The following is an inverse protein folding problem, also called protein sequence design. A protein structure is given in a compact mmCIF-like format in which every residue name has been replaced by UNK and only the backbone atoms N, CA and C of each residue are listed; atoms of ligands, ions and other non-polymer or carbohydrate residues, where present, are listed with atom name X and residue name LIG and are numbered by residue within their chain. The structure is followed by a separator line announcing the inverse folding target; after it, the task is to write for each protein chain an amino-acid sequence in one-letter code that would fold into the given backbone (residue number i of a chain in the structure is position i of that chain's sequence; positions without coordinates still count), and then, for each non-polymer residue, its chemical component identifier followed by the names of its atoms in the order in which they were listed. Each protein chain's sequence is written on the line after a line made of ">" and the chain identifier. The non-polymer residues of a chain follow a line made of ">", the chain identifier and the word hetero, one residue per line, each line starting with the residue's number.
data_IF_971885241136
#
_entry.id   IF_971885241136
#
_cell.length_a   1.000
_cell.length_b   1.000
_cell.length_c   1.000
_cell.angle_alpha   90.00
_cell.angle_beta   90.00
_cell.angle_gamma   90.00
#
_symmetry.space_group_name_H-M   'P 1'
#
loop_
_entity.id
_entity.type
_entity.pdbx_description
1 polymer ?
#
# COMPACT_ATOMS: atom_id res chain seq x y z
N UNK A 1 15.42 46.49 -67.87
CA UNK A 1 15.50 46.72 -66.55
C UNK A 1 14.30 46.07 -65.29
N UNK A 2 14.26 45.54 -64.59
CA UNK A 2 13.54 45.86 -63.64
C UNK A 2 11.99 45.60 -63.68
N UNK A 3 10.87 44.37 -64.11
CA UNK A 3 10.65 43.18 -62.94
C UNK A 3 10.68 43.76 -61.58
N UNK A 4 9.13 44.53 -60.94
CA UNK A 4 9.21 44.64 -59.83
C UNK A 4 8.17 43.54 -59.37
N UNK A 5 8.61 42.71 -58.28
CA UNK A 5 7.98 41.75 -57.64
C UNK A 5 6.51 41.82 -57.16
N UNK A 6 5.72 40.86 -57.32
CA UNK A 6 4.34 39.95 -56.73
C UNK A 6 4.74 39.98 -55.72
N UNK A 7 4.37 40.84 -54.42
CA UNK A 7 4.79 40.42 -52.94
C UNK A 7 3.78 39.28 -53.25
N UNK A 8 4.02 38.18 -52.84
CA UNK A 8 3.18 37.07 -52.19
C UNK A 8 2.93 37.37 -51.14
N UNK A 9 1.33 37.49 -50.75
CA UNK A 9 1.53 37.11 -49.49
C UNK A 9 1.84 35.93 -49.12
N UNK A 10 2.11 35.96 -47.75
CA UNK A 10 2.49 34.68 -47.26
C UNK A 10 0.97 34.60 -46.38
N UNK A 11 0.27 33.28 -46.94
CA UNK A 11 -0.51 32.67 -45.72
C UNK A 11 -0.11 32.20 -44.98
N UNK A 12 0.60 32.91 -43.97
CA UNK A 12 0.68 31.93 -42.69
C UNK A 12 -0.53 30.92 -42.12
N UNK A 13 -0.22 29.59 -42.98
CA UNK A 13 -1.35 28.79 -42.70
C UNK A 13 -0.57 28.60 -41.05
N UNK A 14 -1.59 29.26 -40.29
CA UNK A 14 -1.27 28.51 -39.03
C UNK A 14 -1.52 27.05 -37.99
N UNK A 15 -1.16 26.15 -38.91
CA UNK A 15 -0.98 25.22 -38.12
C UNK A 15 -1.17 24.99 -36.60
N UNK A 16 -2.02 26.15 -35.98
CA UNK A 16 -2.32 25.73 -34.38
C UNK A 16 -2.74 24.03 -33.99
N UNK A 17 -1.88 23.86 -33.32
CA UNK A 17 -1.97 22.72 -32.96
C UNK A 17 -3.11 22.45 -31.77
N UNK A 18 -4.25 22.32 -32.08
CA UNK A 18 -5.33 21.67 -31.66
C UNK A 18 -5.44 20.88 -30.38
N UNK A 19 -5.89 21.11 -29.20
CA UNK A 19 -5.72 20.13 -27.97
C UNK A 19 -6.55 19.24 -28.54
N UNK A 20 -6.16 17.58 -28.32
CA UNK A 20 -6.59 16.59 -28.66
C UNK A 20 -7.81 16.72 -27.25
N UNK A 21 -8.98 17.03 -27.33
CA UNK A 21 -10.08 16.96 -26.43
C UNK A 21 -11.33 15.74 -26.99
N UNK A 22 -11.21 14.66 -25.67
CA UNK A 22 -12.08 13.58 -25.37
C UNK A 22 -13.63 14.14 -25.43
N UNK A 23 -14.19 13.98 -26.54
CA UNK A 23 -15.75 13.96 -26.23
C UNK A 23 -16.75 12.98 -26.01
N UNK A 24 -17.96 13.82 -24.74
CA UNK A 24 -18.54 12.53 -24.51
C UNK A 24 -20.08 13.21 -25.18
N UNK A 25 -20.41 11.97 -26.20
CA UNK A 25 -21.59 11.88 -26.66
C UNK A 25 -22.70 11.73 -25.93
N UNK A 26 -23.76 12.25 -26.03
CA UNK A 26 -24.92 12.24 -25.55
C UNK A 26 -25.78 10.75 -25.52
N UNK A 27 -25.60 10.03 -26.27
CA UNK A 27 -25.70 8.47 -26.92
C UNK A 27 -24.77 7.83 -26.55
N UNK A 28 -23.57 7.79 -26.08
CA UNK A 28 -22.65 6.79 -26.02
C UNK A 28 -22.94 5.96 -24.32
N UNK A 29 -22.93 4.80 -24.66
CA UNK A 29 -23.08 3.65 -23.39
C UNK A 29 -22.05 2.76 -23.22
N UNK A 30 -21.07 3.08 -22.78
CA UNK A 30 -20.10 2.48 -22.45
C UNK A 30 -18.67 2.83 -21.39
N UNK A 31 -18.14 1.92 -21.06
CA UNK A 31 -16.72 2.42 -19.79
C UNK A 31 -15.88 3.52 -20.51
N UNK A 32 -15.91 3.56 -21.68
CA UNK A 32 -15.57 4.97 -22.37
C UNK A 32 -16.18 6.27 -22.06
N UNK A 33 -17.44 6.42 -22.16
CA UNK A 33 -18.34 7.50 -21.82
C UNK A 33 -17.96 8.03 -20.29
N UNK A 34 -18.11 6.98 -19.42
CA UNK A 34 -18.12 7.12 -18.00
C UNK A 34 -16.71 7.70 -17.83
N UNK A 35 -15.84 7.01 -18.34
CA UNK A 35 -14.83 7.29 -17.89
C UNK A 35 -14.33 8.83 -18.53
N UNK A 36 -14.92 9.24 -19.51
CA UNK A 36 -15.06 10.97 -19.73
C UNK A 36 -15.53 11.39 -19.06
N UNK A 37 -17.01 10.94 -18.51
CA UNK A 37 -17.64 11.54 -17.92
C UNK A 37 -16.76 12.01 -15.81
N UNK A 38 -16.43 10.75 -15.85
CA UNK A 38 -15.59 11.11 -14.64
C UNK A 38 -14.41 12.10 -14.32
N UNK A 39 -13.61 12.31 -16.01
CA UNK A 39 -12.43 12.77 -16.10
C UNK A 39 -13.03 14.32 -16.66
N UNK A 40 -13.97 14.61 -16.46
CA UNK A 40 -14.45 15.57 -16.87
C UNK A 40 -14.24 16.70 -15.85
N UNK A 41 -14.52 16.35 -14.61
CA UNK A 41 -14.50 16.84 -13.40
C UNK A 41 -13.76 16.45 -12.25
N UNK A 42 -13.04 17.36 -11.53
CA UNK A 42 -12.36 16.68 -10.50
C UNK A 42 -13.33 16.50 -9.17
N UNK A 43 -14.49 16.82 -9.13
CA UNK A 43 -15.64 16.27 -8.27
C UNK A 43 -15.82 14.81 -8.45
N UNK A 44 -15.79 14.78 -9.74
CA UNK A 44 -16.95 13.71 -10.63
C UNK A 44 -16.13 12.42 -10.23
N UNK A 45 -14.56 12.47 -10.01
CA UNK A 45 -13.37 11.62 -9.25
C UNK A 45 -13.46 10.70 -8.61
N UNK A 46 -14.64 9.81 -8.37
CA UNK A 46 -15.27 9.25 -7.68
C UNK A 46 -15.27 7.68 -7.75
N UNK A 47 -14.25 6.79 -6.80
CA UNK A 47 -14.22 5.72 -6.96
C UNK A 47 -14.39 4.59 -5.69
N UNK A 48 -14.19 3.77 -5.64
CA UNK A 48 -14.23 2.91 -4.01
C UNK A 48 -13.04 2.54 -3.67
N UNK A 49 -12.54 2.36 -2.77
CA UNK A 49 -11.61 2.03 -2.18
C UNK A 49 -11.69 0.60 -1.47
N UNK A 50 -12.71 -0.40 -1.52
CA UNK A 50 -12.67 -1.60 -0.85
C UNK A 50 -12.07 -2.15 0.11
N UNK A 51 -13.05 -1.28 1.35
CA UNK A 51 -12.17 -1.43 2.68
C UNK A 51 -12.53 -3.01 3.31
N UNK A 52 -13.40 -3.51 3.03
CA UNK A 52 -13.74 -4.90 3.60
C UNK A 52 -12.52 -5.88 3.03
N UNK A 53 -12.41 -6.11 1.59
CA UNK A 53 -11.54 -6.95 1.31
C UNK A 53 -9.87 -6.34 1.70
N UNK A 54 -9.64 -4.71 1.94
CA UNK A 54 -8.53 -4.58 2.47
C UNK A 54 -8.06 -5.41 3.83
N UNK A 55 -8.88 -5.03 4.54
CA UNK A 55 -9.71 -5.45 5.83
C UNK A 55 -9.14 -7.29 5.85
N UNK A 56 -10.21 -7.93 5.10
CA UNK A 56 -9.98 -9.16 4.92
C UNK A 56 -8.18 -9.67 4.78
N UNK A 57 -7.60 -9.17 3.68
CA UNK A 57 -6.37 -9.86 3.47
C UNK A 57 -5.45 -9.23 4.34
N UNK A 58 -5.38 -8.00 5.18
CA UNK A 58 -4.44 -7.97 6.49
C UNK A 58 -5.09 -8.91 7.42
N UNK A 59 -6.06 -9.38 7.85
CA UNK A 59 -6.26 -10.27 8.93
C UNK A 59 -5.80 -11.36 7.92
N UNK A 60 -5.98 -11.94 7.02
CA UNK A 60 -4.96 -13.14 6.69
C UNK A 60 -3.42 -12.87 7.03
N UNK A 61 -2.99 -11.54 6.44
CA UNK A 61 -1.50 -11.50 6.91
C UNK A 61 -1.10 -11.69 7.92
N UNK A 62 -2.10 -11.02 8.83
CA UNK A 62 -1.61 -11.30 10.35
C UNK A 62 -1.51 -12.64 10.85
N UNK A 63 -3.15 -13.92 10.18
CA UNK A 63 -2.41 -15.66 10.72
C UNK A 63 -1.16 -15.78 10.21
N UNK A 64 -0.74 -15.54 9.23
CA UNK A 64 0.40 -15.78 8.36
C UNK A 64 1.49 -15.80 9.09
N UNK A 65 1.85 -14.60 9.65
CA UNK A 65 3.03 -13.76 10.60
C UNK A 65 2.34 -14.49 11.42
N UNK A 66 1.17 -14.37 12.47
CA UNK A 66 1.25 -15.29 13.96
C UNK A 66 1.94 -16.70 13.63
N UNK A 67 1.81 -17.07 13.16
CA UNK A 67 1.97 -18.78 12.70
C UNK A 67 3.38 -18.97 12.62
N UNK A 68 3.80 -18.11 11.90
CA UNK A 68 5.77 -17.82 11.88
C UNK A 68 6.42 -17.93 13.18
N UNK A 69 5.45 -16.65 14.10
CA UNK A 69 5.97 -16.31 15.45
C UNK A 69 5.68 -17.45 15.94
N UNK A 70 4.92 -18.16 15.94
CA UNK A 70 5.01 -19.52 17.02
C UNK A 70 6.12 -20.53 16.61
N UNK A 71 5.62 -20.67 15.23
CA UNK A 71 7.23 -21.48 15.10
C UNK A 71 8.52 -21.31 14.86
N UNK A 72 8.75 -19.94 15.07
CA UNK A 72 9.96 -19.19 16.05
C UNK A 72 10.41 -19.51 17.12
N UNK A 73 8.88 -18.88 18.15
CA UNK A 73 8.98 -19.03 19.49
C UNK A 73 9.11 -20.66 19.84
N UNK A 74 8.76 -21.37 19.13
CA UNK A 74 8.91 -22.89 19.58
C UNK A 74 10.27 -23.43 19.72
N UNK A 75 11.04 -22.73 18.25
CA UNK A 75 12.73 -23.02 18.43
C UNK A 75 13.41 -22.70 19.31
N UNK A 76 13.35 -21.16 19.85
CA UNK A 76 13.27 -20.32 21.05
C UNK A 76 13.62 -20.82 21.95
N UNK A 77 12.18 -21.84 22.71
CA UNK A 77 11.56 -22.82 23.36
C UNK A 77 12.59 -23.99 24.06
N UNK A 78 12.78 -24.62 22.63
CA UNK A 78 13.64 -26.19 22.27
C UNK A 78 15.31 -25.62 22.40
N UNK A 79 15.81 -24.13 22.65
CA UNK A 79 17.01 -23.61 22.62
C UNK A 79 17.45 -23.32 24.21
N UNK A 80 16.00 -22.91 24.63
CA UNK A 80 16.23 -22.39 26.25
C UNK A 80 15.95 -23.54 27.09
N UNK A 81 15.41 -24.46 26.73
CA UNK A 81 15.38 -26.10 27.67
C UNK A 81 16.53 -26.08 28.50
N UNK A 82 16.25 -27.17 29.33
CA UNK A 82 17.18 -27.24 30.38
C UNK A 82 18.01 -28.53 29.57
N UNK A 83 17.55 -29.13 29.06
CA UNK A 83 18.32 -30.54 28.26
C UNK A 83 18.74 -29.99 27.07
N UNK A 84 18.55 -28.78 26.49
CA UNK A 84 18.69 -28.37 25.16
C UNK A 84 20.63 -28.94 25.00
N UNK A 85 21.06 -28.96 23.95
CA UNK A 85 22.26 -29.77 23.36
C UNK A 85 23.46 -28.17 23.03
N UNK A 86 23.26 -27.26 23.03
CA UNK A 86 24.35 -26.11 23.40
C UNK A 86 23.22 -25.03 23.52
N UNK A 87 23.13 -24.22 25.33
CA UNK A 87 22.65 -23.30 25.62
C UNK A 87 23.40 -21.87 25.50
N UNK A 88 24.63 -22.46 24.76
CA UNK A 88 25.15 -20.62 23.68
C UNK A 88 24.45 -20.37 22.34
N UNK A 89 23.39 -21.86 21.83
CA UNK A 89 22.62 -20.96 20.64
C UNK A 89 21.66 -20.04 20.90
N UNK A 90 21.05 -20.55 21.99
CA UNK A 90 20.04 -18.91 22.79
C UNK A 90 20.48 -17.46 21.92
N UNK A 91 21.73 -17.72 22.49
CA UNK A 91 22.50 -16.42 23.22
C UNK A 91 23.67 -15.89 22.48
N UNK A 92 23.86 -16.85 21.38
CA UNK A 92 24.84 -16.19 20.50
C UNK A 92 24.44 -16.78 19.04
N UNK A 93 24.43 -15.51 17.60
CA UNK A 93 24.08 -15.79 16.56
C UNK A 93 25.38 -16.41 15.53
N UNK A 94 26.17 -16.65 16.15
CA UNK A 94 28.06 -17.32 16.14
C UNK A 94 27.56 -18.61 16.20
N UNK A 95 26.96 -18.48 17.81
CA UNK A 95 26.67 -20.92 17.75
C UNK A 95 25.70 -21.10 16.92
N UNK A 96 24.49 -20.33 16.92
CA UNK A 96 23.16 -20.69 16.10
C UNK A 96 23.43 -21.08 15.28
N UNK A 97 24.19 -19.65 14.32
CA UNK A 97 24.55 -20.43 12.53
C UNK A 97 25.54 -21.24 12.52
N UNK A 98 26.40 -21.81 13.35
CA UNK A 98 27.42 -23.18 13.61
C UNK A 98 26.37 -24.26 14.03
N UNK A 99 25.18 -24.39 14.40
CA UNK A 99 24.59 -25.98 15.04
C UNK A 99 23.72 -25.53 13.73
N UNK A 100 22.62 -24.67 12.75
CA UNK A 100 22.28 -24.69 12.16
C UNK A 100 23.08 -25.60 10.41
N UNK A 101 24.34 -24.82 10.75
CA UNK A 101 25.22 -25.86 9.68
C UNK A 101 24.78 -27.08 9.78
N UNK A 102 25.30 -27.31 10.90
CA UNK A 102 25.75 -28.90 11.19
C UNK A 102 23.96 -29.51 11.66
N UNK A 103 22.86 -28.93 11.50
CA UNK A 103 21.76 -30.03 11.30
C UNK A 103 21.59 -29.75 9.99
N UNK A 104 22.00 -28.78 9.16
CA UNK A 104 21.48 -28.99 7.80
C UNK A 104 22.80 -30.12 6.58
N UNK A 105 23.85 -30.57 7.54
CA UNK A 105 24.97 -31.24 7.27
C UNK A 105 24.54 -32.57 6.94
N UNK A 106 23.18 -32.99 8.18
CA UNK A 106 22.65 -33.78 8.26
C UNK A 106 21.16 -33.92 7.77
N UNK A 107 20.60 -32.79 7.56
CA UNK A 107 19.04 -32.92 7.12
C UNK A 107 19.09 -31.96 5.98
N UNK A 108 19.56 -32.06 4.83
CA UNK A 108 19.59 -30.53 3.94
C UNK A 108 18.07 -30.15 3.74
N UNK A 109 16.93 -30.59 3.83
CA UNK A 109 15.63 -30.18 3.96
C UNK A 109 15.13 -29.56 5.60
N UNK A 110 15.63 -29.41 6.08
CA UNK A 110 15.42 -28.87 7.09
C UNK A 110 15.13 -27.93 7.36
N UNK A 111 13.82 -27.39 8.06
CA UNK A 111 13.24 -25.98 8.38
C UNK A 111 14.08 -25.01 9.11
N UNK A 112 14.60 -24.67 9.20
CA UNK A 112 15.81 -23.68 10.02
C UNK A 112 15.09 -22.64 10.46
N UNK A 113 15.62 -22.14 11.42
CA UNK A 113 15.61 -20.50 12.07
C UNK A 113 15.39 -19.71 10.93
N UNK A 114 16.52 -19.83 9.93
CA UNK A 114 16.77 -18.74 9.09
C UNK A 114 16.03 -18.73 8.15
N UNK A 115 15.31 -20.09 7.68
CA UNK A 115 14.34 -19.79 6.91
C UNK A 115 12.74 -19.21 7.19
N UNK A 116 12.59 -19.41 8.86
CA UNK A 116 11.34 -19.09 9.23
C UNK A 116 11.57 -17.33 9.08
N UNK A 117 12.73 -16.81 9.79
CA UNK A 117 12.97 -15.62 9.64
C UNK A 117 13.07 -14.68 8.17
N UNK A 118 13.45 -15.31 7.19
CA UNK A 118 13.06 -14.92 5.66
C UNK A 118 11.99 -14.76 5.19
N UNK A 119 11.00 -16.09 5.69
CA UNK A 119 9.36 -15.94 5.24
C UNK A 119 8.90 -14.74 6.07
N UNK A 120 9.52 -14.60 7.63
CA UNK A 120 8.83 -13.76 8.35
C UNK A 120 9.06 -11.71 7.26
N UNK A 121 10.32 -12.14 7.45
CA UNK A 121 10.82 -10.65 6.37
C UNK A 121 9.67 -10.16 5.69
N UNK A 122 9.17 -11.20 4.60
CA UNK A 122 8.60 -11.32 2.92
C UNK A 122 7.54 -10.85 3.55
N UNK A 123 6.89 -11.74 4.56
CA UNK A 123 5.15 -11.52 4.87
C UNK A 123 5.21 -10.17 5.87
N UNK A 124 6.33 -9.72 6.23
CA UNK A 124 5.80 -8.40 7.00
C UNK A 124 6.20 -7.41 6.14
N UNK A 125 7.15 -7.33 5.06
CA UNK A 125 6.91 -6.01 3.92
C UNK A 125 5.71 -6.00 3.52
N UNK A 126 5.18 -7.37 2.71
CA UNK A 126 3.83 -7.44 2.14
C UNK A 126 2.69 -6.98 3.26
N UNK A 127 2.42 -7.02 4.11
CA UNK A 127 1.99 -6.73 5.67
C UNK A 127 1.66 -4.93 5.64
N UNK A 128 2.75 -4.49 5.84
CA UNK A 128 3.28 -3.49 5.93
C UNK A 128 3.35 -2.25 4.78
N UNK A 129 3.38 -2.73 3.50
CA UNK A 129 2.79 -2.20 2.35
C UNK A 129 1.23 -2.17 1.67
N UNK A 130 0.55 -3.18 2.39
CA UNK A 130 -0.74 -3.38 2.38
C UNK A 130 -1.31 -2.44 3.34
N UNK A 131 -0.49 -2.02 4.56
CA UNK A 131 -1.25 -1.74 6.09
C UNK A 131 -1.16 0.41 5.64
N UNK A 132 -0.19 0.54 4.84
CA UNK A 132 -0.08 1.74 4.37
C UNK A 132 -0.85 2.29 3.44
N UNK A 133 -0.69 1.20 2.24
CA UNK A 133 -2.08 1.42 1.22
C UNK A 133 -3.22 1.39 1.74
N UNK A 134 -3.69 0.95 2.85
CA UNK A 134 -4.93 1.07 3.19
C UNK A 134 -5.57 2.24 3.80
N UNK A 135 -4.43 2.92 4.72
CA UNK A 135 -4.23 3.81 5.66
C UNK A 135 -4.38 4.79 4.48
N UNK A 136 -3.91 4.96 3.46
CA UNK A 136 -3.75 5.71 2.30
C UNK A 136 -5.09 6.21 2.06
N UNK A 137 -5.70 5.23 1.49
CA UNK A 137 -7.05 4.49 1.08
C UNK A 137 -8.37 5.54 2.17
N UNK A 138 -7.75 5.12 3.30
CA UNK A 138 -8.72 5.46 4.46
C UNK A 138 -9.09 6.79 4.77
N UNK A 139 -8.10 7.60 4.47
CA UNK A 139 -7.48 8.77 4.61
C UNK A 139 -8.32 9.60 3.40
N UNK A 140 -8.70 9.14 2.36
CA UNK A 140 -8.99 10.19 1.18
C UNK A 140 -10.30 10.47 1.16
N UNK A 141 -10.77 11.47 0.93
CA UNK A 141 -12.16 12.04 1.21
C UNK A 141 -13.43 11.30 0.57
N UNK A 142 -14.74 11.76 1.71
CA UNK A 142 -15.80 11.66 0.69
C UNK A 142 -15.90 11.86 -0.17
N UNK A 143 -16.64 12.05 -1.42
CA UNK A 143 -17.49 12.54 -2.29
C UNK A 143 -18.46 13.47 -1.38
N UNK A 144 -18.44 14.85 -1.72
CA UNK A 144 -20.10 15.60 -1.02
C UNK A 144 -21.38 15.07 -1.43
N UNK A 145 -22.18 15.22 -0.69
CA UNK A 145 -23.78 14.72 -1.28
C UNK A 145 -23.86 15.08 -2.68
N UNK A 146 -23.91 16.24 -3.07
CA UNK A 146 -24.27 16.93 -4.58
C UNK A 146 -23.23 16.18 -5.79
N UNK A 147 -21.93 15.94 -5.57
CA UNK A 147 -20.70 15.55 -6.18
C UNK A 147 -21.27 14.28 -6.36
N UNK A 148 -21.43 13.14 -5.10
CA UNK A 148 -21.93 12.01 -5.37
C UNK A 148 -23.61 11.69 -6.18
N UNK A 149 -24.80 12.42 -6.05
CA UNK A 149 -25.64 12.47 -6.69
C UNK A 149 -25.88 12.91 -8.24
N UNK A 150 -24.45 13.66 -8.66
CA UNK A 150 -24.43 13.82 -10.15
C UNK A 150 -23.60 12.99 -10.66
N UNK A 151 -23.07 12.18 -10.25
CA UNK A 151 -22.42 11.00 -10.61
C UNK A 151 -22.99 9.72 -10.82
N UNK A 152 -24.09 9.59 -9.72
CA UNK A 152 -25.05 8.39 -9.55
C UNK A 152 -26.32 9.07 -10.43
N UNK A 153 -26.78 9.93 -10.60
CA UNK A 153 -27.73 10.12 -11.85
C UNK A 153 -27.24 10.15 -13.45
N UNK A 154 -26.26 10.33 -13.47
CA UNK A 154 -25.03 10.31 -15.38
C UNK A 154 -25.50 8.66 -15.03
N UNK A 155 -24.58 7.93 -14.55
CA UNK A 155 -24.76 6.43 -14.41
C UNK A 155 -26.36 6.04 -14.44
N UNK A 156 -27.03 6.12 -13.79
CA UNK A 156 -28.77 6.10 -13.84
C UNK A 156 -29.33 6.13 -15.20
N UNK A 157 -29.10 7.48 -15.85
CA UNK A 157 -29.79 8.10 -16.56
C UNK A 157 -29.45 7.04 -18.16
N UNK A 158 -28.03 7.50 -18.15
CA UNK A 158 -27.17 7.50 -19.36
C UNK A 158 -26.94 5.88 -19.44
N UNK A 159 -27.02 5.16 -18.55
CA UNK A 159 -26.44 3.42 -18.31
C UNK A 159 -25.47 3.16 -19.01
N UNK A 160 -23.90 3.58 -18.89
CA UNK A 160 -22.79 3.46 -19.44
C UNK A 160 -22.41 2.01 -19.17
N UNK A 161 -22.73 1.64 -18.22
CA UNK A 161 -22.14 0.03 -17.70
C UNK A 161 -23.77 -0.61 -17.69
N UNK A 162 -23.95 -1.86 -17.71
CA UNK A 162 -24.37 -3.06 -17.24
C UNK A 162 -25.26 -2.85 -15.28
N UNK A 163 -26.01 -3.25 -14.96
CA UNK A 163 -26.53 -3.22 -13.67
C UNK A 163 -25.52 -3.61 -12.83
N UNK A 164 -24.62 -5.17 -12.89
CA UNK A 164 -23.68 -6.22 -11.97
C UNK A 164 -22.90 -5.02 -11.82
N UNK A 165 -22.22 -4.07 -12.91
CA UNK A 165 -21.36 -3.03 -12.22
C UNK A 165 -20.68 -2.07 -12.25
N UNK A 166 -22.44 -1.46 -12.64
CA UNK A 166 -22.93 0.15 -11.80
C UNK A 166 -22.86 -0.13 -10.51
N UNK A 167 -23.35 -1.15 -9.80
CA UNK A 167 -23.55 -1.27 -8.42
C UNK A 167 -22.02 -0.79 -7.95
N UNK A 168 -21.42 -0.23 -8.22
CA UNK A 168 -19.95 0.13 -7.14
C UNK A 168 -20.58 1.70 -6.40
N UNK A 169 -21.62 2.64 -7.42
CA UNK A 169 -21.86 3.62 -6.93
C UNK A 169 -22.89 3.52 -5.99
N UNK A 170 -23.63 2.23 -5.32
CA UNK A 170 -24.39 2.23 -4.39
C UNK A 170 -24.17 1.74 -2.68
N UNK A 171 -22.28 1.69 -2.68
CA UNK A 171 -21.60 1.51 -1.83
C UNK A 171 -21.23 2.75 -0.99
N UNK A 172 -22.43 3.59 -1.10
CA UNK A 172 -22.02 4.68 -0.24
C UNK A 172 -20.61 5.24 0.48
N UNK A 173 -20.27 4.26 1.44
CA UNK A 173 -19.86 3.95 2.88
C UNK A 173 -18.08 4.16 2.40
N UNK A 174 -18.20 3.34 0.94
CA UNK A 174 -17.07 2.94 0.37
C UNK A 174 -16.47 3.92 -0.65
N UNK A 175 -16.83 4.83 -0.94
CA UNK A 175 -16.71 5.94 -1.80
C UNK A 175 -15.60 6.54 -1.26
N UNK A 176 -14.76 7.41 -2.49
CA UNK A 176 -13.46 8.17 -1.67
C UNK A 176 -13.69 9.17 -3.37
N UNK A 177 -13.10 10.09 -3.13
CA UNK A 177 -12.51 11.03 -4.00
C UNK A 177 -11.58 11.82 -4.17
N UNK A 178 -10.79 11.58 -5.35
CA UNK A 178 -9.62 11.98 -5.65
C UNK A 178 -9.38 13.44 -5.72
N UNK A 179 -10.51 13.97 -5.12
CA UNK A 179 -10.65 15.91 -5.28
C UNK A 179 -9.15 16.02 -4.44
N UNK A 180 -8.33 16.72 -4.20
CA UNK A 180 -7.59 16.95 -2.89
C UNK A 180 -8.50 17.59 -2.13
N UNK A 181 -8.78 17.22 -0.47
CA UNK A 181 -9.10 18.06 0.43
C UNK A 181 -7.97 19.62 0.58
N UNK A 182 -8.52 20.50 1.59
CA UNK A 182 -7.35 21.54 1.65
C UNK A 182 -6.26 20.47 2.89
N UNK A 183 -6.03 19.50 2.89
CA UNK A 183 -5.34 18.49 3.63
C UNK A 183 -3.78 18.18 3.25
N UNK A 184 -3.82 18.40 2.45
CA UNK A 184 -2.07 18.47 1.45
C UNK A 184 -1.05 18.03 2.30
N UNK A 185 -0.73 18.72 3.79
CA UNK A 185 -0.60 19.18 5.16
C UNK A 185 -0.55 17.29 5.67
N UNK A 186 -1.90 16.84 5.55
CA UNK A 186 -1.15 15.85 6.83
C UNK A 186 -0.72 14.52 5.71
N UNK A 187 -0.72 14.11 5.40
CA UNK A 187 -0.30 12.85 4.18
C UNK A 187 1.61 13.25 3.74
N UNK A 188 2.04 14.69 3.97
CA UNK A 188 3.55 14.67 3.75
C UNK A 188 3.79 14.44 5.51
N UNK A 189 3.03 14.83 6.36
CA UNK A 189 3.55 15.25 7.83
C UNK A 189 3.36 13.08 8.13
N UNK A 190 2.57 12.89 7.96
CA UNK A 190 2.50 11.23 8.04
C UNK A 190 3.23 10.10 7.28
N UNK A 191 4.13 10.72 6.33
CA UNK A 191 4.90 9.98 5.56
C UNK A 191 6.67 10.75 6.15
N UNK A 192 6.86 11.48 6.34
CA UNK A 192 8.12 11.80 6.66
C UNK A 192 7.49 11.61 8.44
N UNK A 193 6.69 11.53 9.02
CA UNK A 193 6.98 10.42 10.60
C UNK A 193 7.18 9.00 10.41
N UNK A 194 6.71 8.52 9.24
CA UNK A 194 6.70 7.00 8.55
C UNK A 194 7.94 6.78 8.51
N UNK A 195 8.88 7.69 7.57
CA UNK A 195 9.76 7.38 7.43
C UNK A 195 11.15 8.18 8.38
N UNK A 196 10.82 9.14 9.57
CA UNK A 196 11.51 9.22 10.50
C UNK A 196 11.82 7.98 11.52
N UNK A 197 10.36 7.36 12.04
CA UNK A 197 9.90 6.28 12.26
C UNK A 197 10.76 4.95 11.84
N UNK A 198 11.11 4.73 10.52
CA UNK A 198 11.34 3.86 9.85
C UNK A 198 12.99 4.15 10.14
N UNK A 199 13.68 4.92 10.09
CA UNK A 199 15.05 5.23 10.10
C UNK A 199 15.67 5.94 11.20
N UNK A 200 15.02 5.64 12.52
CA UNK A 200 15.92 5.72 13.43
C UNK A 200 15.43 4.57 14.68
N UNK A 201 14.17 3.69 14.67
CA UNK A 201 13.81 3.22 15.44
C UNK A 201 13.56 1.64 15.74
N UNK A 202 13.53 1.13 13.99
CA UNK A 202 13.65 -0.30 13.23
C UNK A 202 14.67 -0.97 13.60
N UNK A 203 15.71 -0.30 13.21
CA UNK A 203 17.17 -0.79 13.96
C UNK A 203 17.55 -0.72 14.73
N UNK A 204 16.80 -0.21 16.07
CA UNK A 204 17.19 -0.36 17.24
C UNK A 204 16.11 -0.97 18.19
N UNK A 205 15.05 -0.80 17.84
CA UNK A 205 13.78 -1.43 18.73
C UNK A 205 13.55 -3.23 18.13
N UNK A 206 13.48 -3.32 17.00
CA UNK A 206 13.40 -4.45 16.84
C UNK A 206 14.75 -5.63 17.23
N UNK A 207 15.93 -5.05 17.89
CA UNK A 207 16.36 -5.49 18.95
C UNK A 207 16.29 -5.06 20.67
N UNK A 208 15.25 -4.41 20.73
CA UNK A 208 15.06 -3.99 22.39
C UNK A 208 13.56 -3.80 22.37
N UNK A 209 12.41 -4.53 23.42
CA UNK A 209 11.28 -4.26 23.72
C UNK A 209 10.65 -3.42 24.79
N UNK A 210 10.01 -3.42 25.45
CA UNK A 210 9.56 -2.64 26.82
C UNK A 210 9.94 -3.82 27.65
N UNK A 211 10.07 -5.08 27.55
CA UNK A 211 10.07 -6.26 28.36
C UNK A 211 11.34 -6.01 29.27
N UNK A 212 12.26 -5.50 28.50
CA UNK A 212 13.54 -5.42 28.79
C UNK A 212 14.31 -4.28 30.18
N UNK A 213 13.35 -3.34 30.22
CA UNK A 213 13.50 -2.91 31.25
C UNK A 213 12.80 -3.07 32.82
N UNK A 214 12.32 -4.04 33.18
CA UNK A 214 11.41 -4.89 34.08
C UNK A 214 12.33 -5.90 34.78
N UNK A 215 13.53 -6.31 33.59
CA UNK A 215 14.06 -7.69 34.13
C UNK A 215 15.72 -6.91 34.67
N UNK A 216 16.00 -6.01 34.73
CA UNK A 216 17.51 -6.15 35.51
C UNK A 216 17.66 -5.21 37.07
N UNK A 217 17.70 -5.71 37.77
CA UNK A 217 18.33 -5.77 38.99
C UNK A 217 19.82 -5.38 39.61
N UNK A 218 21.11 -4.91 38.25
CA UNK A 218 21.72 -4.96 38.29
C UNK A 218 22.40 -3.27 38.65
N UNK A 219 23.15 -3.01 40.05
CA UNK A 219 23.50 -1.58 39.73
C UNK A 219 24.80 -1.22 39.40
N UNK A 220 25.22 -2.08 38.36
CA UNK A 220 26.37 -1.32 37.72
C UNK A 220 25.97 -0.86 36.25
N UNK A 221 25.23 -0.81 35.55
CA UNK A 221 24.99 -0.44 34.11
C UNK A 221 24.47 0.79 34.08
N UNK A 222 25.58 1.70 33.77
CA UNK A 222 25.62 3.08 33.07
C UNK A 222 25.61 2.92 31.65
#
# INVERSE_FOLDING_TARGET
>A
MASLWTSKNHTSDENLRKPHVRTLSAHDKSYRSLSIFLDSDENFKIYRRFGCLHSRLLLRKQDEIRRLEVELDELDDLDEADDAPDKLRARSRIHDVAMERRELAESETLRTRSIILEEIEEKLAAYDDLLLRSKRLNTMNRPSESDYRSVERYIFDKKPLIDEEQGFIYEKKDLVTLREGREGAFLDTLIEKFFRVFHCEILQSLFCTSTDRAKTNDPNLH
#
